data_IF_335236375396
#
_entry.id   IF_335236375396
#
_cell.length_a   1.000
_cell.length_b   1.000
_cell.length_c   1.000
_cell.angle_alpha   90.00
_cell.angle_beta   90.00
_cell.angle_gamma   90.00
#
_symmetry.space_group_name_H-M   'P 1'
#
loop_
_entity.id
_entity.type
_entity.pdbx_description
1 polymer ?
2 polymer ?
3 non-polymer ?
4 non-polymer ?
5 non-polymer ?
6 water ?
#
# COMPACT_ATOMS: atom_id res chain seq x y z
N UNK A 1 8.08 18.16 18.10
CA UNK A 1 7.53 17.01 17.41
C UNK A 1 8.04 16.84 15.98
N UNK A 2 9.37 17.20 15.78
CA UNK A 2 9.76 16.77 14.44
C UNK A 2 9.33 17.78 13.42
N UNK A 3 9.74 17.46 12.20
CA UNK A 3 9.49 18.28 11.06
C UNK A 3 8.81 17.51 9.95
N UNK A 4 7.89 18.19 9.26
CA UNK A 4 7.23 17.72 8.05
C UNK A 4 8.03 18.14 6.81
N UNK A 5 8.53 17.19 6.04
CA UNK A 5 9.23 17.48 4.83
C UNK A 5 9.15 16.28 3.90
N UNK A 6 9.52 16.48 2.65
CA UNK A 6 9.58 15.37 1.72
C UNK A 6 10.83 14.51 2.00
N UNK A 7 10.82 13.29 1.50
CA UNK A 7 11.83 12.31 1.76
C UNK A 7 12.21 11.54 0.50
N UNK A 8 13.50 11.37 0.28
CA UNK A 8 13.98 10.40 -0.72
C UNK A 8 13.50 9.02 -0.31
N UNK A 9 13.01 8.17 -1.22
CA UNK A 9 12.70 6.78 -0.88
C UNK A 9 13.79 6.01 -0.21
N UNK A 10 15.03 6.31 -0.45
CA UNK A 10 16.10 5.60 0.19
C UNK A 10 16.12 5.91 1.69
N UNK A 11 15.42 6.89 2.19
CA UNK A 11 15.33 7.16 3.62
C UNK A 11 14.36 6.25 4.34
N UNK A 12 13.40 5.65 3.62
CA UNK A 12 12.38 4.87 4.38
C UNK A 12 12.97 3.75 5.23
N UNK A 13 14.04 3.05 4.86
CA UNK A 13 14.58 2.05 5.80
C UNK A 13 15.02 2.67 7.12
N UNK A 14 15.69 3.82 7.12
CA UNK A 14 16.08 4.45 8.36
C UNK A 14 14.86 4.83 9.19
N UNK A 15 13.89 5.42 8.51
CA UNK A 15 12.67 5.90 9.20
C UNK A 15 11.95 4.76 9.90
N UNK A 16 11.81 3.61 9.23
CA UNK A 16 11.03 2.50 9.74
C UNK A 16 11.91 1.37 10.31
N UNK A 17 13.15 1.71 10.67
CA UNK A 17 14.04 0.81 11.42
C UNK A 17 14.33 -0.50 10.69
N UNK A 18 14.63 -0.42 9.39
CA UNK A 18 14.91 -1.55 8.55
C UNK A 18 16.33 -1.64 8.08
N UNK A 19 17.20 -0.71 8.46
CA UNK A 19 18.56 -0.69 7.91
C UNK A 19 19.34 -1.97 8.22
N UNK A 20 19.05 -2.60 9.36
CA UNK A 20 19.78 -3.79 9.80
C UNK A 20 19.23 -5.08 9.19
N UNK A 21 18.15 -5.00 8.43
CA UNK A 21 17.59 -6.16 7.75
C UNK A 21 18.26 -6.35 6.43
N UNK A 22 18.25 -7.55 5.87
CA UNK A 22 18.72 -7.76 4.49
C UNK A 22 17.91 -6.88 3.54
N UNK A 23 18.44 -6.61 2.38
CA UNK A 23 17.67 -6.06 1.30
C UNK A 23 16.73 -7.12 0.76
N UNK A 24 15.86 -6.71 -0.17
CA UNK A 24 14.97 -7.64 -0.87
C UNK A 24 15.59 -8.28 -2.08
N UNK A 25 16.91 -8.43 -2.15
CA UNK A 25 17.63 -8.95 -3.28
C UNK A 25 17.26 -10.38 -3.62
N UNK A 26 16.70 -11.11 -2.65
CA UNK A 26 16.30 -12.46 -2.88
C UNK A 26 14.80 -12.66 -3.02
N UNK A 27 14.05 -11.59 -3.20
CA UNK A 27 12.60 -11.65 -3.31
C UNK A 27 12.13 -10.92 -4.55
N UNK A 28 11.25 -11.58 -5.33
CA UNK A 28 10.63 -10.97 -6.50
C UNK A 28 9.33 -10.24 -6.09
N UNK A 29 9.21 -9.04 -6.60
CA UNK A 29 8.09 -8.14 -6.28
C UNK A 29 7.31 -7.79 -7.52
N UNK A 30 5.97 -7.76 -7.42
CA UNK A 30 5.16 -7.34 -8.49
C UNK A 30 4.47 -6.01 -8.21
N UNK A 31 4.11 -5.32 -9.31
CA UNK A 31 3.36 -4.08 -9.27
C UNK A 31 2.22 -4.19 -10.28
N UNK A 32 0.99 -4.02 -9.86
CA UNK A 32 -0.14 -3.94 -10.80
C UNK A 32 -0.23 -2.52 -11.34
N UNK A 33 -0.23 -2.41 -12.68
CA UNK A 33 -0.39 -1.12 -13.33
C UNK A 33 -1.59 -1.13 -14.28
N UNK A 34 -2.08 0.05 -14.66
CA UNK A 34 -3.10 0.25 -15.66
C UNK A 34 -2.36 0.75 -16.88
N UNK A 35 -2.24 -0.06 -17.91
CA UNK A 35 -1.47 0.30 -19.10
C UNK A 35 0.03 0.16 -18.87
N UNK A 36 0.77 0.76 -19.82
CA UNK A 36 2.17 0.58 -19.96
C UNK A 36 3.04 1.35 -18.97
N UNK A 37 4.31 1.05 -19.01
CA UNK A 37 5.26 1.56 -18.04
C UNK A 37 6.56 2.03 -18.75
N UNK A 38 6.49 2.41 -20.02
CA UNK A 38 7.72 2.75 -20.74
C UNK A 38 8.43 3.96 -20.15
N UNK A 39 7.72 5.02 -19.87
CA UNK A 39 8.36 6.17 -19.20
C UNK A 39 8.77 5.82 -17.79
N UNK A 40 7.91 5.07 -17.08
CA UNK A 40 8.24 4.63 -15.70
C UNK A 40 9.56 3.92 -15.66
N UNK A 41 9.91 3.10 -16.63
CA UNK A 41 11.19 2.38 -16.64
C UNK A 41 12.35 3.35 -16.81
N UNK A 42 12.19 4.40 -17.59
CA UNK A 42 13.23 5.43 -17.72
C UNK A 42 13.40 6.18 -16.41
N UNK A 43 12.27 6.53 -15.78
CA UNK A 43 12.31 7.21 -14.46
C UNK A 43 12.94 6.32 -13.40
N UNK A 44 12.73 4.99 -13.52
CA UNK A 44 13.36 4.06 -12.57
C UNK A 44 14.87 4.04 -12.75
N UNK A 45 15.35 4.07 -13.99
CA UNK A 45 16.75 4.17 -14.28
C UNK A 45 17.33 5.48 -13.72
N UNK A 46 16.64 6.58 -13.88
CA UNK A 46 17.06 7.84 -13.29
C UNK A 46 17.18 7.67 -11.79
N UNK A 47 16.17 7.08 -11.14
CA UNK A 47 16.21 6.82 -9.71
C UNK A 47 17.41 6.00 -9.26
N UNK A 48 17.60 4.79 -9.84
CA UNK A 48 18.71 3.98 -9.33
C UNK A 48 20.03 4.66 -9.64
N UNK A 49 20.19 5.22 -10.84
CA UNK A 49 21.45 5.86 -11.19
C UNK A 49 21.74 7.06 -10.28
N UNK A 50 20.76 7.93 -10.03
CA UNK A 50 21.01 9.11 -9.20
C UNK A 50 21.40 8.70 -7.79
N UNK A 51 20.82 7.63 -7.28
CA UNK A 51 21.13 7.15 -5.94
C UNK A 51 22.31 6.23 -5.88
N UNK A 52 23.01 6.01 -7.00
CA UNK A 52 24.19 5.19 -7.00
C UNK A 52 23.95 3.74 -6.70
N UNK A 53 22.77 3.24 -7.02
CA UNK A 53 22.39 1.88 -6.77
C UNK A 53 22.60 1.03 -7.99
N UNK A 54 22.83 -0.28 -7.76
CA UNK A 54 22.80 -1.24 -8.82
C UNK A 54 21.46 -1.17 -9.60
N UNK A 55 21.47 -1.40 -10.93
CA UNK A 55 20.19 -1.35 -11.65
C UNK A 55 19.27 -2.52 -11.26
N UNK A 56 17.98 -2.24 -11.35
CA UNK A 56 16.95 -3.19 -10.99
C UNK A 56 16.55 -4.03 -12.21
N UNK A 57 16.50 -5.36 -12.04
CA UNK A 57 16.04 -6.28 -13.08
C UNK A 57 14.50 -6.14 -13.19
N UNK A 58 13.98 -5.77 -14.33
CA UNK A 58 12.56 -5.57 -14.53
C UNK A 58 12.02 -6.48 -15.61
N UNK A 59 10.75 -6.77 -15.56
CA UNK A 59 10.01 -7.37 -16.66
C UNK A 59 8.66 -6.72 -16.72
N UNK A 60 8.10 -6.57 -17.91
CA UNK A 60 6.75 -6.11 -18.09
C UNK A 60 5.93 -7.22 -18.69
N UNK A 61 4.69 -7.32 -18.24
CA UNK A 61 3.83 -8.43 -18.63
C UNK A 61 2.49 -7.87 -19.10
N UNK A 62 2.16 -8.18 -20.36
CA UNK A 62 0.83 -7.89 -20.91
C UNK A 62 -0.11 -8.97 -20.38
N UNK A 63 -1.00 -8.59 -19.48
CA UNK A 63 -1.78 -9.58 -18.75
C UNK A 63 -3.10 -9.97 -19.39
N UNK A 64 -3.52 -9.28 -20.43
CA UNK A 64 -4.82 -9.59 -21.06
C UNK A 64 -4.62 -9.94 -22.52
N UNK A 65 -5.58 -9.55 -23.34
CA UNK A 65 -5.49 -9.89 -24.77
C UNK A 65 -4.19 -9.44 -25.42
N UNK A 66 -3.59 -10.24 -26.32
CA UNK A 66 -2.35 -9.81 -26.97
C UNK A 66 -2.58 -8.64 -27.91
N UNK A 67 -3.80 -8.38 -28.31
CA UNK A 67 -4.25 -7.20 -29.03
C UNK A 67 -4.79 -6.05 -28.18
N UNK A 68 -4.55 -6.10 -26.84
CA UNK A 68 -5.01 -5.04 -25.98
C UNK A 68 -4.16 -3.77 -26.07
N UNK A 69 -4.60 -2.75 -25.37
CA UNK A 69 -3.99 -1.45 -25.29
C UNK A 69 -3.15 -1.38 -24.02
N UNK A 70 -1.85 -1.49 -24.24
CA UNK A 70 -0.84 -1.37 -23.16
C UNK A 70 -0.01 -0.10 -23.37
N UNK A 71 -0.59 0.88 -24.03
CA UNK A 71 0.14 2.14 -24.17
C UNK A 71 0.31 2.81 -22.82
N UNK A 72 1.27 3.69 -22.69
CA UNK A 72 1.44 4.44 -21.46
C UNK A 72 0.29 5.42 -21.28
N UNK A 73 -0.23 5.39 -20.05
CA UNK A 73 -1.09 6.47 -19.54
C UNK A 73 -0.15 7.52 -18.94
N UNK A 74 -0.14 8.72 -19.50
CA UNK A 74 0.89 9.66 -19.08
C UNK A 74 0.76 10.01 -17.61
N UNK A 75 -0.44 10.31 -17.13
CA UNK A 75 -0.54 10.64 -15.70
C UNK A 75 -0.24 9.42 -14.84
N UNK A 76 -0.57 8.23 -15.35
CA UNK A 76 -0.33 7.00 -14.65
C UNK A 76 1.14 6.74 -14.44
N UNK A 77 2.01 7.20 -15.34
CA UNK A 77 3.45 6.96 -15.15
C UNK A 77 3.91 7.47 -13.80
N UNK A 78 3.43 8.61 -13.35
CA UNK A 78 3.87 9.14 -12.04
C UNK A 78 3.48 8.22 -10.89
N UNK A 79 2.31 7.55 -11.03
CA UNK A 79 1.90 6.61 -10.03
C UNK A 79 2.77 5.33 -10.08
N UNK A 80 3.07 4.79 -11.26
CA UNK A 80 3.93 3.62 -11.31
C UNK A 80 5.37 3.95 -10.86
N UNK A 81 5.75 5.19 -11.08
CA UNK A 81 7.03 5.75 -10.59
C UNK A 81 7.02 5.79 -9.06
N UNK A 82 5.99 6.37 -8.46
CA UNK A 82 5.85 6.37 -6.99
C UNK A 82 5.98 4.96 -6.47
N UNK A 83 5.26 4.02 -7.13
CA UNK A 83 5.22 2.65 -6.60
C UNK A 83 6.60 2.01 -6.65
N UNK A 84 7.21 2.06 -7.88
CA UNK A 84 8.46 1.37 -8.09
C UNK A 84 9.64 1.97 -7.32
N UNK A 85 9.75 3.30 -7.34
CA UNK A 85 10.87 3.93 -6.61
C UNK A 85 10.71 3.75 -5.12
N UNK A 86 9.47 3.80 -4.62
CA UNK A 86 9.26 3.65 -3.18
C UNK A 86 9.51 2.20 -2.74
N UNK A 87 9.13 1.23 -3.56
CA UNK A 87 9.46 -0.17 -3.25
C UNK A 87 10.97 -0.33 -3.17
N UNK A 88 11.67 0.10 -4.22
CA UNK A 88 13.11 -0.19 -4.26
C UNK A 88 13.82 0.54 -3.15
N UNK A 89 13.47 1.80 -2.87
CA UNK A 89 14.07 2.49 -1.75
C UNK A 89 13.82 1.81 -0.43
N UNK A 90 12.57 1.43 -0.17
CA UNK A 90 12.20 0.80 1.09
C UNK A 90 12.85 -0.57 1.25
N UNK A 91 13.05 -1.26 0.12
CA UNK A 91 13.71 -2.56 0.10
C UNK A 91 15.21 -2.47 0.38
N UNK A 92 15.74 -1.26 0.58
CA UNK A 92 17.16 -1.12 0.78
C UNK A 92 17.98 -1.06 -0.50
N UNK A 93 17.30 -0.76 -1.61
CA UNK A 93 17.99 -0.53 -2.85
C UNK A 93 18.12 -1.70 -3.76
N UNK A 94 17.55 -2.86 -3.44
CA UNK A 94 17.71 -4.06 -4.26
C UNK A 94 16.46 -4.92 -4.05
N UNK A 95 15.99 -5.46 -5.19
CA UNK A 95 14.93 -6.45 -5.27
C UNK A 95 15.42 -7.50 -6.26
N UNK A 96 14.97 -8.74 -6.13
CA UNK A 96 15.42 -9.76 -7.07
C UNK A 96 15.03 -9.40 -8.49
N UNK A 97 13.79 -9.03 -8.64
CA UNK A 97 13.20 -8.64 -9.92
C UNK A 97 11.95 -7.81 -9.58
N UNK A 98 11.62 -6.83 -10.41
CA UNK A 98 10.42 -6.09 -10.32
C UNK A 98 9.58 -6.38 -11.58
N UNK A 99 8.40 -6.95 -11.35
CA UNK A 99 7.50 -7.39 -12.41
C UNK A 99 6.33 -6.42 -12.50
N UNK A 100 6.12 -5.81 -13.64
CA UNK A 100 5.02 -4.92 -13.89
C UNK A 100 3.92 -5.70 -14.61
N UNK A 101 2.83 -5.98 -13.88
CA UNK A 101 1.68 -6.70 -14.42
C UNK A 101 0.70 -5.64 -14.95
N UNK A 102 0.73 -5.41 -16.28
CA UNK A 102 0.04 -4.34 -16.92
C UNK A 102 -1.38 -4.74 -17.32
N UNK A 103 -2.36 -4.02 -16.84
CA UNK A 103 -3.76 -4.20 -17.22
C UNK A 103 -4.04 -3.60 -18.59
N UNK A 104 -4.74 -4.37 -19.40
CA UNK A 104 -5.24 -3.91 -20.69
C UNK A 104 -6.17 -2.73 -20.50
N UNK A 105 -6.05 -1.64 -21.22
CA UNK A 105 -6.91 -0.45 -21.10
C UNK A 105 -8.14 -0.47 -22.01
N UNK A 106 -8.26 -1.44 -22.89
CA UNK A 106 -9.31 -1.50 -23.90
C UNK A 106 -10.23 -2.71 -23.65
N UNK A 107 -10.16 -3.29 -22.46
CA UNK A 107 -11.00 -4.44 -22.13
C UNK A 107 -12.30 -3.98 -21.54
N UNK A 108 -13.31 -4.88 -21.54
CA UNK A 108 -14.64 -4.50 -21.09
C UNK A 108 -14.64 -4.40 -19.58
N UNK A 109 -15.53 -3.59 -19.03
CA UNK A 109 -15.68 -3.55 -17.60
C UNK A 109 -14.36 -3.21 -16.90
N UNK A 110 -14.17 -3.91 -15.80
CA UNK A 110 -12.98 -3.97 -15.05
C UNK A 110 -12.16 -5.21 -15.34
N UNK A 111 -12.43 -5.84 -16.47
CA UNK A 111 -11.75 -7.12 -16.72
C UNK A 111 -10.26 -6.92 -16.97
N UNK A 112 -9.83 -5.77 -17.44
CA UNK A 112 -8.34 -5.62 -17.62
C UNK A 112 -7.62 -5.74 -16.29
N UNK A 113 -8.11 -5.04 -15.29
CA UNK A 113 -7.53 -5.14 -13.95
C UNK A 113 -7.67 -6.54 -13.36
N UNK A 114 -8.87 -7.14 -13.51
CA UNK A 114 -9.01 -8.49 -13.01
C UNK A 114 -8.00 -9.44 -13.60
N UNK A 115 -7.76 -9.37 -14.90
CA UNK A 115 -6.78 -10.21 -15.57
C UNK A 115 -5.35 -9.93 -15.07
N UNK A 116 -5.08 -8.66 -14.71
CA UNK A 116 -3.73 -8.38 -14.19
C UNK A 116 -3.52 -9.06 -12.84
N UNK A 117 -4.53 -8.96 -11.95
CA UNK A 117 -4.45 -9.67 -10.69
C UNK A 117 -4.28 -11.19 -10.93
N UNK A 118 -5.12 -11.70 -11.84
CA UNK A 118 -5.12 -13.14 -12.13
C UNK A 118 -3.75 -13.58 -12.61
N UNK A 119 -3.10 -12.80 -13.50
CA UNK A 119 -1.83 -13.24 -14.03
C UNK A 119 -0.77 -13.32 -12.91
N UNK A 120 -0.79 -12.33 -12.00
CA UNK A 120 0.19 -12.33 -10.91
C UNK A 120 0.02 -13.59 -10.06
N UNK A 121 -1.22 -14.00 -9.81
CA UNK A 121 -1.51 -15.21 -8.98
C UNK A 121 -1.21 -16.49 -9.73
N UNK A 122 -1.63 -16.54 -11.02
CA UNK A 122 -1.39 -17.75 -11.80
C UNK A 122 0.09 -18.00 -11.98
N UNK A 123 0.85 -16.95 -12.28
CA UNK A 123 2.28 -17.11 -12.46
C UNK A 123 2.95 -17.52 -11.16
N UNK A 124 2.53 -16.95 -10.06
CA UNK A 124 3.05 -17.29 -8.72
C UNK A 124 4.59 -17.24 -8.67
N UNK A 125 5.10 -16.11 -9.22
CA UNK A 125 6.53 -15.84 -9.16
C UNK A 125 6.87 -14.70 -8.17
N UNK A 126 6.00 -13.70 -8.06
CA UNK A 126 6.20 -12.61 -7.12
C UNK A 126 5.68 -13.01 -5.77
N UNK A 127 6.48 -12.83 -4.74
CA UNK A 127 6.06 -13.12 -3.39
C UNK A 127 5.15 -12.01 -2.80
N UNK A 128 5.39 -10.78 -3.21
CA UNK A 128 4.69 -9.61 -2.71
C UNK A 128 4.27 -8.81 -3.94
N UNK A 129 3.03 -8.32 -3.96
CA UNK A 129 2.48 -7.58 -5.11
C UNK A 129 1.84 -6.30 -4.60
N UNK A 130 2.24 -5.17 -5.17
CA UNK A 130 1.69 -3.87 -4.83
C UNK A 130 0.48 -3.50 -5.70
N UNK A 131 -0.52 -2.96 -5.02
CA UNK A 131 -1.75 -2.46 -5.68
C UNK A 131 -2.04 -1.06 -5.14
N UNK A 132 -1.48 -0.03 -5.78
CA UNK A 132 -1.70 1.35 -5.36
C UNK A 132 -2.84 1.98 -6.13
N UNK A 133 -4.04 1.39 -5.95
CA UNK A 133 -5.21 1.76 -6.73
C UNK A 133 -6.44 1.16 -6.06
N UNK A 134 -7.61 1.69 -6.46
CA UNK A 134 -8.85 1.17 -5.94
C UNK A 134 -10.00 2.10 -6.28
N UNK A 135 -11.18 1.71 -5.81
CA UNK A 135 -12.38 2.48 -6.03
C UNK A 135 -13.45 1.98 -5.06
N UNK A 136 -14.57 2.71 -5.04
CA UNK A 136 -15.67 2.41 -4.14
C UNK A 136 -16.04 0.94 -4.14
N UNK A 137 -16.02 0.29 -2.97
CA UNK A 137 -16.28 -1.13 -2.98
C UNK A 137 -17.69 -1.45 -3.43
N UNK A 138 -18.64 -0.58 -3.19
CA UNK A 138 -20.03 -0.83 -3.59
C UNK A 138 -20.19 -0.84 -5.10
N UNK A 139 -19.37 -0.05 -5.81
CA UNK A 139 -19.39 -0.03 -7.27
C UNK A 139 -18.78 -1.33 -7.78
N UNK A 140 -17.65 -1.75 -7.18
CA UNK A 140 -17.06 -3.03 -7.52
C UNK A 140 -18.02 -4.18 -7.26
N UNK A 141 -18.76 -4.11 -6.16
CA UNK A 141 -19.74 -5.17 -5.89
C UNK A 141 -20.89 -5.19 -6.89
N UNK A 142 -21.36 -4.03 -7.32
CA UNK A 142 -22.59 -3.91 -8.11
C UNK A 142 -22.43 -4.58 -9.46
N UNK A 143 -21.21 -4.66 -10.02
CA UNK A 143 -21.05 -5.20 -11.35
C UNK A 143 -20.37 -6.56 -11.31
N UNK A 144 -20.17 -7.12 -10.15
CA UNK A 144 -19.57 -8.45 -10.05
C UNK A 144 -18.03 -8.47 -9.96
N UNK A 145 -17.43 -7.30 -10.05
CA UNK A 145 -15.98 -7.20 -10.00
C UNK A 145 -15.43 -7.71 -8.67
N UNK A 146 -16.06 -7.31 -7.59
CA UNK A 146 -15.61 -7.67 -6.24
C UNK A 146 -15.53 -9.20 -6.16
N UNK A 147 -16.62 -9.88 -6.48
CA UNK A 147 -16.64 -11.31 -6.34
C UNK A 147 -15.58 -11.96 -7.21
N UNK A 148 -15.42 -11.53 -8.44
CA UNK A 148 -14.45 -12.17 -9.30
C UNK A 148 -13.00 -11.98 -8.80
N UNK A 149 -12.73 -10.76 -8.36
CA UNK A 149 -11.36 -10.47 -7.90
C UNK A 149 -11.08 -11.10 -6.58
N UNK A 150 -12.09 -11.20 -5.67
CA UNK A 150 -11.81 -11.81 -4.37
C UNK A 150 -11.39 -13.28 -4.53
N UNK A 151 -11.93 -13.98 -5.53
CA UNK A 151 -11.51 -15.36 -5.77
C UNK A 151 -10.01 -15.44 -6.04
N UNK A 152 -9.52 -14.50 -6.82
CA UNK A 152 -8.11 -14.41 -7.19
C UNK A 152 -7.25 -14.15 -5.95
N UNK A 153 -7.67 -13.16 -5.14
CA UNK A 153 -6.89 -12.86 -3.94
C UNK A 153 -6.92 -14.03 -2.96
N UNK A 154 -8.02 -14.73 -2.84
CA UNK A 154 -8.08 -15.92 -2.00
C UNK A 154 -7.05 -16.96 -2.45
N UNK A 155 -6.93 -17.18 -3.75
CA UNK A 155 -5.91 -18.08 -4.28
C UNK A 155 -4.50 -17.59 -3.90
N UNK A 156 -4.27 -16.29 -4.03
CA UNK A 156 -2.97 -15.71 -3.65
C UNK A 156 -2.63 -16.02 -2.22
N UNK A 157 -3.57 -15.73 -1.30
CA UNK A 157 -3.28 -15.94 0.11
C UNK A 157 -2.98 -17.42 0.36
N UNK A 158 -3.73 -18.32 -0.24
CA UNK A 158 -3.52 -19.77 -0.03
C UNK A 158 -2.18 -20.20 -0.54
N UNK A 159 -1.67 -19.55 -1.57
CA UNK A 159 -0.36 -19.79 -2.21
C UNK A 159 0.77 -19.14 -1.45
N UNK A 160 0.47 -18.33 -0.42
CA UNK A 160 1.53 -17.68 0.34
C UNK A 160 1.98 -16.35 -0.25
N UNK A 161 1.26 -15.78 -1.19
CA UNK A 161 1.58 -14.46 -1.73
C UNK A 161 0.90 -13.37 -0.90
N UNK A 162 1.59 -12.24 -0.76
CA UNK A 162 1.07 -11.05 -0.11
C UNK A 162 0.71 -9.98 -1.15
N UNK A 163 -0.56 -9.72 -1.38
CA UNK A 163 -1.00 -8.50 -2.02
C UNK A 163 -1.14 -7.41 -0.96
N UNK A 164 -0.56 -6.25 -1.27
CA UNK A 164 -0.64 -5.03 -0.46
C UNK A 164 -1.43 -4.02 -1.24
N UNK A 165 -2.44 -3.46 -0.61
CA UNK A 165 -3.38 -2.59 -1.30
C UNK A 165 -3.58 -1.30 -0.53
N UNK A 166 -3.38 -0.17 -1.20
CA UNK A 166 -3.66 1.15 -0.64
C UNK A 166 -5.13 1.27 -0.21
N UNK A 167 -5.34 1.86 0.99
CA UNK A 167 -6.68 1.94 1.54
C UNK A 167 -7.55 3.01 0.90
N UNK A 168 -6.96 4.01 0.25
CA UNK A 168 -7.69 5.10 -0.37
C UNK A 168 -7.24 6.46 0.09
N UNK A 169 -7.62 7.46 -0.69
CA UNK A 169 -7.14 8.85 -0.54
C UNK A 169 -8.29 9.80 -0.21
N UNK A 170 -9.47 9.27 0.08
CA UNK A 170 -10.72 10.03 0.16
C UNK A 170 -11.24 10.02 1.59
N UNK A 171 -10.39 9.64 2.54
CA UNK A 171 -10.86 9.43 3.89
C UNK A 171 -12.03 8.49 3.91
N UNK A 172 -13.01 8.75 4.76
CA UNK A 172 -14.26 8.00 4.85
C UNK A 172 -15.19 8.21 3.67
N UNK A 173 -14.90 9.08 2.72
CA UNK A 173 -15.83 9.46 1.67
C UNK A 173 -15.53 8.84 0.32
N UNK A 174 -15.07 7.58 0.31
CA UNK A 174 -14.68 6.92 -0.94
C UNK A 174 -15.78 6.88 -1.99
N UNK A 175 -17.01 6.54 -1.53
CA UNK A 175 -18.10 6.31 -2.46
C UNK A 175 -18.87 7.57 -2.83
N UNK A 176 -18.56 8.70 -2.26
CA UNK A 176 -19.26 9.95 -2.54
C UNK A 176 -18.51 10.70 -3.62
N UNK A 177 -18.62 10.23 -4.84
CA UNK A 177 -17.88 10.76 -5.97
C UNK A 177 -16.40 10.90 -5.67
N UNK A 178 -15.84 9.86 -5.08
CA UNK A 178 -14.41 9.77 -4.82
C UNK A 178 -13.97 10.98 -4.00
N UNK A 179 -14.52 11.11 -2.79
CA UNK A 179 -13.96 11.98 -1.77
C UNK A 179 -14.66 13.27 -1.44
N UNK A 180 -15.87 13.50 -1.95
CA UNK A 180 -16.57 14.73 -1.54
C UNK A 180 -17.18 14.54 -0.15
N UNK A 181 -17.01 15.53 0.75
CA UNK A 181 -17.58 15.40 2.09
C UNK A 181 -19.04 15.03 2.08
N UNK A 182 -19.40 14.07 2.90
CA UNK A 182 -20.76 13.51 2.96
C UNK A 182 -21.20 13.30 4.40
N UNK A 183 -20.83 14.16 5.34
CA UNK A 183 -21.40 14.09 6.68
C UNK A 183 -21.00 12.77 7.30
N UNK A 184 -22.01 12.12 7.85
CA UNK A 184 -21.81 10.89 8.57
C UNK A 184 -21.83 9.62 7.69
N UNK A 185 -21.89 9.79 6.37
CA UNK A 185 -21.93 8.64 5.45
C UNK A 185 -20.53 8.19 5.07
N UNK A 186 -20.15 7.01 5.55
CA UNK A 186 -18.78 6.49 5.45
C UNK A 186 -18.77 5.24 4.58
N UNK A 187 -17.68 5.08 3.83
CA UNK A 187 -17.51 3.99 2.89
C UNK A 187 -16.04 3.65 2.74
N UNK A 188 -15.75 2.54 2.08
CA UNK A 188 -14.36 2.08 1.89
C UNK A 188 -14.12 1.63 0.45
N UNK A 189 -12.83 1.47 0.18
CA UNK A 189 -12.32 1.07 -1.14
C UNK A 189 -12.12 -0.43 -1.30
N UNK A 190 -12.26 -0.86 -2.54
CA UNK A 190 -11.89 -2.13 -3.09
C UNK A 190 -10.67 -1.95 -3.99
N UNK A 191 -9.65 -2.84 -3.97
CA UNK A 191 -9.64 -4.12 -3.27
C UNK A 191 -9.13 -4.09 -1.85
N UNK A 192 -8.93 -2.91 -1.24
CA UNK A 192 -8.45 -2.89 0.16
C UNK A 192 -9.35 -3.67 1.12
N UNK A 193 -10.68 -3.66 0.82
CA UNK A 193 -11.60 -4.28 1.75
C UNK A 193 -11.59 -5.79 1.69
N UNK A 194 -10.87 -6.42 0.75
CA UNK A 194 -10.73 -7.85 0.76
C UNK A 194 -10.03 -8.35 1.99
N UNK A 195 -10.48 -9.46 2.60
CA UNK A 195 -9.74 -10.04 3.72
C UNK A 195 -8.52 -10.83 3.29
N UNK A 196 -8.29 -11.03 2.04
CA UNK A 196 -7.23 -11.75 1.35
C UNK A 196 -6.06 -10.87 0.91
N UNK A 197 -6.05 -9.60 1.30
CA UNK A 197 -4.96 -8.68 1.01
C UNK A 197 -4.61 -7.96 2.33
N UNK A 198 -3.43 -7.35 2.37
CA UNK A 198 -3.06 -6.43 3.44
C UNK A 198 -3.43 -5.03 2.97
N UNK A 199 -4.32 -4.36 3.72
CA UNK A 199 -4.75 -3.02 3.44
C UNK A 199 -3.83 -2.04 4.17
N UNK A 200 -3.33 -1.05 3.45
CA UNK A 200 -2.33 -0.11 3.99
C UNK A 200 -2.85 1.30 3.92
N UNK A 201 -2.99 1.89 5.11
CA UNK A 201 -3.44 3.26 5.24
C UNK A 201 -2.27 4.23 5.36
N UNK A 202 -2.60 5.49 5.72
CA UNK A 202 -1.70 6.58 5.56
C UNK A 202 -1.48 7.46 6.76
N UNK A 203 -0.24 7.90 6.94
CA UNK A 203 0.17 8.76 8.03
C UNK A 203 0.77 10.06 7.52
N UNK A 204 0.84 11.01 8.45
CA UNK A 204 1.67 12.21 8.32
C UNK A 204 2.90 11.92 9.13
N UNK A 205 4.07 11.91 8.52
CA UNK A 205 5.34 11.48 9.00
C UNK A 205 6.21 12.68 9.41
N UNK A 206 6.62 12.69 10.67
CA UNK A 206 7.53 13.69 11.20
C UNK A 206 8.87 13.04 11.51
N UNK A 207 9.96 13.69 11.14
CA UNK A 207 11.31 13.25 11.37
C UNK A 207 12.09 14.29 12.10
N UNK A 208 13.14 13.83 12.80
CA UNK A 208 14.02 14.71 13.54
C UNK A 208 15.00 15.36 12.56
N UNK A 209 15.75 16.33 13.07
CA UNK A 209 16.70 17.02 12.20
C UNK A 209 17.76 16.06 11.70
N UNK A 210 18.09 15.04 12.45
CA UNK A 210 19.05 14.02 12.04
C UNK A 210 18.40 13.01 11.12
N UNK A 211 17.11 13.07 10.86
CA UNK A 211 16.42 12.21 9.92
C UNK A 211 15.82 11.00 10.50
N UNK A 212 15.84 10.91 11.81
CA UNK A 212 15.20 9.75 12.42
C UNK A 212 13.72 9.92 12.57
N UNK A 213 13.06 8.78 12.79
CA UNK A 213 11.63 8.82 13.09
C UNK A 213 11.37 9.74 14.27
N UNK A 214 10.36 10.58 14.18
CA UNK A 214 9.87 11.35 15.33
C UNK A 214 8.47 10.91 15.74
N UNK A 215 7.50 11.03 14.84
CA UNK A 215 6.13 10.70 15.17
C UNK A 215 5.33 10.60 13.87
N UNK A 216 4.17 9.97 13.97
CA UNK A 216 3.18 9.91 12.91
C UNK A 216 1.81 10.25 13.45
N UNK A 217 1.09 11.05 12.67
CA UNK A 217 -0.31 11.32 12.89
C UNK A 217 -1.13 10.77 11.73
N UNK A 218 -2.46 10.83 11.82
CA UNK A 218 -3.27 10.42 10.67
C UNK A 218 -2.97 11.29 9.48
N UNK A 219 -2.96 10.73 8.28
CA UNK A 219 -2.95 11.55 7.05
C UNK A 219 -4.34 12.16 6.84
N UNK A 220 -4.40 13.50 6.91
CA UNK A 220 -5.59 14.27 6.56
C UNK A 220 -5.13 15.65 6.18
N UNK A 221 -5.12 15.93 4.90
CA UNK A 221 -4.71 17.23 4.36
C UNK A 221 -5.91 18.09 3.94
N UNK A 222 -7.12 17.74 4.34
CA UNK A 222 -8.25 18.57 4.10
C UNK A 222 -8.67 18.60 2.67
N UNK A 223 -9.38 19.66 2.31
CA UNK A 223 -9.96 19.74 0.98
C UNK A 223 -9.06 20.43 -0.03
N UNK A 224 -9.07 19.95 -1.26
CA UNK A 224 -8.41 20.67 -2.34
C UNK A 224 -9.35 21.74 -2.91
N UNK A 225 -8.89 22.40 -3.96
CA UNK A 225 -9.67 23.52 -4.49
C UNK A 225 -10.92 23.08 -5.21
N UNK A 226 -11.07 21.80 -5.53
CA UNK A 226 -12.37 21.32 -5.95
C UNK A 226 -13.31 20.92 -4.83
N UNK A 227 -12.82 20.93 -3.59
CA UNK A 227 -13.65 20.51 -2.48
C UNK A 227 -13.56 19.03 -2.17
N UNK A 228 -12.59 18.30 -2.72
CA UNK A 228 -12.38 16.90 -2.45
C UNK A 228 -11.44 16.69 -1.25
N UNK A 229 -11.79 15.80 -0.36
CA UNK A 229 -10.95 15.44 0.78
C UNK A 229 -9.75 14.55 0.37
N UNK A 230 -8.59 14.85 0.95
CA UNK A 230 -7.36 14.03 0.84
C UNK A 230 -7.00 13.54 2.20
N UNK A 231 -7.28 12.25 2.43
CA UNK A 231 -7.07 11.62 3.78
C UNK A 231 -7.05 10.13 3.62
N UNK A 232 -6.49 9.45 4.62
CA UNK A 232 -6.39 8.01 4.59
C UNK A 232 -7.74 7.30 4.60
N UNK A 233 -7.91 6.35 3.70
CA UNK A 233 -9.08 5.49 3.73
C UNK A 233 -9.05 4.59 4.96
N UNK A 234 -10.18 4.35 5.56
CA UNK A 234 -10.28 3.46 6.72
C UNK A 234 -11.74 3.36 7.16
N UNK A 235 -12.09 2.23 7.73
CA UNK A 235 -13.47 1.92 8.07
C UNK A 235 -13.64 0.41 8.08
N UNK A 236 -14.80 -0.02 7.60
CA UNK A 236 -15.03 -1.49 7.51
C UNK A 236 -15.79 -1.75 6.23
N UNK A 237 -15.65 -2.95 5.69
CA UNK A 237 -16.44 -3.33 4.50
C UNK A 237 -17.88 -3.52 4.88
N UNK A 238 -18.78 -3.14 3.95
CA UNK A 238 -20.18 -3.45 4.16
C UNK A 238 -20.49 -4.87 3.72
N UNK A 239 -19.64 -5.50 2.94
CA UNK A 239 -19.87 -6.81 2.37
C UNK A 239 -19.05 -7.93 3.00
N UNK A 240 -17.76 -7.73 3.19
CA UNK A 240 -16.85 -8.76 3.63
C UNK A 240 -17.00 -9.00 5.13
N UNK A 241 -17.16 -10.25 5.53
CA UNK A 241 -17.22 -10.63 6.92
C UNK A 241 -15.85 -10.48 7.58
N UNK A 242 -15.86 -10.32 8.87
CA UNK A 242 -14.62 -10.19 9.65
C UNK A 242 -13.83 -11.50 9.65
N UNK A 243 -12.60 -11.49 9.20
CA UNK A 243 -11.75 -12.70 9.35
C UNK A 243 -11.45 -12.87 10.83
N UNK A 244 -11.27 -14.11 11.26
CA UNK A 244 -11.28 -14.38 12.70
C UNK A 244 -10.17 -13.70 13.46
N UNK A 245 -9.01 -13.50 12.80
CA UNK A 245 -7.89 -12.86 13.46
C UNK A 245 -8.19 -11.42 13.88
N UNK A 246 -9.16 -10.77 13.26
CA UNK A 246 -9.51 -9.40 13.64
C UNK A 246 -10.35 -9.33 14.91
N UNK A 247 -10.76 -10.48 15.45
CA UNK A 247 -11.58 -10.51 16.66
C UNK A 247 -10.84 -9.86 17.82
N UNK A 248 -9.52 -9.78 17.76
CA UNK A 248 -8.76 -9.12 18.80
C UNK A 248 -9.10 -7.65 18.91
N UNK A 249 -9.69 -7.03 17.91
CA UNK A 249 -10.12 -5.64 17.97
C UNK A 249 -11.58 -5.70 18.45
N UNK A 250 -11.81 -5.68 19.76
CA UNK A 250 -13.18 -5.83 20.29
C UNK A 250 -13.98 -4.58 20.03
N UNK A 251 -15.28 -4.76 19.96
CA UNK A 251 -16.21 -3.63 19.86
C UNK A 251 -16.37 -3.09 18.45
N UNK A 252 -16.13 -3.90 17.45
CA UNK A 252 -16.22 -3.57 16.04
C UNK A 252 -17.22 -4.51 15.37
N UNK A 253 -17.79 -4.12 14.20
CA UNK A 253 -18.78 -4.97 13.57
C UNK A 253 -18.17 -6.24 13.03
N UNK A 254 -19.08 -7.16 12.64
CA UNK A 254 -18.65 -8.42 12.04
C UNK A 254 -18.26 -8.37 10.60
N UNK A 255 -17.42 -7.38 10.28
CA UNK A 255 -16.98 -7.04 8.96
C UNK A 255 -15.47 -6.93 8.92
N UNK A 256 -14.89 -7.00 7.71
CA UNK A 256 -13.47 -6.78 7.51
C UNK A 256 -13.16 -5.32 7.82
N UNK A 257 -12.33 -5.11 8.82
CA UNK A 257 -11.91 -3.79 9.28
C UNK A 257 -10.67 -3.36 8.52
N UNK A 258 -10.51 -2.11 8.14
CA UNK A 258 -9.30 -1.71 7.39
C UNK A 258 -8.94 -0.31 7.75
N UNK A 259 -7.67 0.10 7.60
CA UNK A 259 -6.55 -0.71 7.12
C UNK A 259 -6.00 -1.63 8.19
N UNK A 260 -5.06 -2.49 7.79
CA UNK A 260 -4.34 -3.33 8.72
C UNK A 260 -3.18 -2.58 9.40
N UNK A 261 -2.42 -1.87 8.59
CA UNK A 261 -1.21 -1.13 8.97
C UNK A 261 -1.18 0.12 8.13
N UNK A 262 -0.29 1.07 8.45
CA UNK A 262 -0.15 2.31 7.69
C UNK A 262 1.27 2.79 7.65
N UNK A 263 1.60 3.55 6.62
CA UNK A 263 2.91 4.19 6.47
C UNK A 263 2.70 5.59 5.90
N UNK A 264 3.78 6.30 5.69
CA UNK A 264 3.73 7.66 5.18
C UNK A 264 2.82 7.79 3.94
N UNK A 265 1.98 8.82 4.00
CA UNK A 265 1.07 9.16 2.91
C UNK A 265 0.86 10.66 2.71
N UNK A 266 1.12 11.52 3.67
CA UNK A 266 0.80 12.96 3.43
C UNK A 266 1.66 13.49 2.31
N UNK A 267 1.07 14.28 1.40
CA UNK A 267 1.90 14.89 0.38
C UNK A 267 2.96 15.74 1.04
N UNK A 268 2.57 16.49 2.10
CA UNK A 268 3.52 17.38 2.77
C UNK A 268 4.67 16.66 3.43
N UNK A 269 4.61 15.35 3.61
CA UNK A 269 5.66 14.53 4.16
C UNK A 269 6.03 13.39 3.21
N UNK A 270 5.74 13.54 1.95
CA UNK A 270 5.74 12.46 0.98
C UNK A 270 7.09 12.15 0.38
N UNK A 271 7.09 11.37 -0.67
CA UNK A 271 8.31 10.89 -1.30
C UNK A 271 8.69 11.82 -2.47
N UNK A 272 9.99 11.98 -2.66
CA UNK A 272 10.55 12.68 -3.82
C UNK A 272 10.75 11.66 -4.92
N UNK A 273 9.98 11.78 -5.99
CA UNK A 273 9.85 10.79 -7.04
C UNK A 273 10.18 11.41 -8.41
N UNK A 274 10.97 10.73 -9.22
CA UNK A 274 11.25 11.13 -10.59
C UNK A 274 10.06 10.75 -11.51
N UNK A 275 9.45 11.74 -12.15
CA UNK A 275 8.26 11.57 -12.98
C UNK A 275 8.47 12.31 -14.27
N UNK A 276 8.61 11.60 -15.37
CA UNK A 276 8.97 12.23 -16.66
C UNK A 276 10.22 13.08 -16.48
N UNK A 277 11.16 12.55 -15.69
CA UNK A 277 12.45 13.21 -15.53
C UNK A 277 12.52 14.26 -14.44
N UNK A 278 11.38 14.67 -13.88
CA UNK A 278 11.33 15.76 -12.94
C UNK A 278 10.99 15.25 -11.55
N UNK A 279 11.68 15.74 -10.55
CA UNK A 279 11.45 15.36 -9.16
C UNK A 279 10.22 16.07 -8.63
N UNK A 280 9.27 15.27 -8.13
CA UNK A 280 8.08 15.77 -7.52
C UNK A 280 7.85 15.13 -6.13
N UNK A 281 7.18 15.85 -5.28
CA UNK A 281 6.89 15.36 -3.94
C UNK A 281 5.45 14.82 -3.96
N UNK A 282 5.34 13.49 -3.76
CA UNK A 282 4.09 12.80 -3.99
C UNK A 282 3.73 11.97 -2.76
N UNK A 283 2.47 12.02 -2.35
CA UNK A 283 1.96 11.18 -1.28
C UNK A 283 0.83 10.28 -1.74
N UNK A 284 -0.09 10.05 -0.85
CA UNK A 284 -1.19 9.14 -1.00
C UNK A 284 -0.98 7.86 -0.29
N UNK A 285 -2.04 7.08 -0.08
CA UNK A 285 -1.88 5.69 0.35
C UNK A 285 -1.19 4.86 -0.75
N UNK A 286 -1.11 5.43 -1.97
CA UNK A 286 -0.30 4.88 -3.05
C UNK A 286 1.19 4.90 -2.72
N UNK A 287 1.63 5.74 -1.81
CA UNK A 287 2.98 5.75 -1.26
C UNK A 287 3.10 4.73 -0.13
N UNK A 288 2.13 4.71 0.76
CA UNK A 288 2.20 3.86 1.94
C UNK A 288 2.29 2.39 1.59
N UNK A 289 1.48 1.94 0.63
CA UNK A 289 1.53 0.53 0.23
C UNK A 289 2.91 0.11 -0.30
N UNK A 290 3.51 0.83 -1.25
CA UNK A 290 4.88 0.45 -1.70
C UNK A 290 5.91 0.50 -0.61
N UNK A 291 5.80 1.37 0.38
CA UNK A 291 6.70 1.34 1.52
C UNK A 291 6.55 -0.04 2.21
N UNK A 292 5.34 -0.44 2.55
CA UNK A 292 5.12 -1.73 3.12
C UNK A 292 5.69 -2.85 2.25
N UNK A 293 5.41 -2.81 0.96
CA UNK A 293 5.87 -3.87 0.06
C UNK A 293 7.40 -4.05 0.12
N UNK A 294 8.12 -2.92 0.03
CA UNK A 294 9.57 -3.04 0.06
C UNK A 294 10.08 -3.54 1.38
N UNK A 295 9.51 -3.05 2.48
CA UNK A 295 9.94 -3.50 3.79
C UNK A 295 9.62 -4.98 4.01
N UNK A 296 8.42 -5.38 3.64
CA UNK A 296 7.99 -6.79 3.77
C UNK A 296 8.84 -7.70 2.90
N UNK A 297 9.22 -7.24 1.70
CA UNK A 297 10.09 -8.02 0.85
C UNK A 297 11.47 -8.26 1.49
N UNK A 298 11.95 -7.30 2.29
CA UNK A 298 13.19 -7.52 3.06
C UNK A 298 13.04 -8.66 4.05
N UNK A 299 11.92 -8.67 4.75
CA UNK A 299 11.65 -9.73 5.71
C UNK A 299 11.47 -11.04 5.02
N UNK A 300 10.89 -11.09 3.83
CA UNK A 300 10.82 -12.31 3.06
C UNK A 300 12.21 -12.78 2.73
N UNK A 301 13.07 -11.90 2.20
CA UNK A 301 14.46 -12.32 1.89
C UNK A 301 15.13 -12.80 3.15
N UNK A 302 14.90 -12.24 4.29
CA UNK A 302 15.53 -12.69 5.54
C UNK A 302 15.05 -14.07 5.95
N UNK A 303 13.94 -14.53 5.45
CA UNK A 303 13.25 -15.75 5.84
C UNK A 303 13.05 -16.70 4.65
N UNK A 304 13.95 -16.59 3.68
CA UNK A 304 13.93 -17.52 2.54
C UNK A 304 12.58 -17.56 1.84
N UNK A 305 11.89 -16.43 1.80
CA UNK A 305 10.59 -16.31 1.14
C UNK A 305 9.58 -17.31 1.70
N UNK A 306 9.73 -17.68 2.96
CA UNK A 306 8.86 -18.70 3.54
C UNK A 306 7.72 -18.14 4.37
N UNK A 307 7.57 -16.81 4.43
CA UNK A 307 6.48 -16.25 5.23
C UNK A 307 5.21 -16.27 4.40
N UNK A 308 4.17 -16.86 4.93
CA UNK A 308 2.88 -16.86 4.27
C UNK A 308 2.15 -15.60 4.40
N UNK A 309 0.90 -15.58 3.92
CA UNK A 309 0.08 -14.39 3.98
C UNK A 309 -0.03 -13.93 5.46
N UNK A 310 0.37 -12.70 5.80
CA UNK A 310 0.69 -12.41 7.19
C UNK A 310 -0.40 -11.81 8.03
N UNK A 311 -1.65 -11.70 7.53
CA UNK A 311 -2.66 -10.97 8.28
C UNK A 311 -2.87 -11.54 9.67
N UNK A 312 -3.11 -12.83 9.79
CA UNK A 312 -3.38 -13.39 11.13
C UNK A 312 -2.23 -13.14 12.08
N UNK A 313 -1.03 -13.34 11.58
CA UNK A 313 0.16 -13.13 12.41
C UNK A 313 0.32 -11.67 12.82
N UNK A 314 0.05 -10.73 11.94
CA UNK A 314 0.11 -9.32 12.33
C UNK A 314 -0.82 -9.06 13.49
N UNK A 315 -2.07 -9.54 13.43
CA UNK A 315 -3.03 -9.21 14.45
C UNK A 315 -2.66 -9.91 15.76
N UNK A 316 -2.23 -11.16 15.75
CA UNK A 316 -1.83 -11.79 17.00
C UNK A 316 -0.59 -11.20 17.59
N UNK A 317 0.44 -10.95 16.75
CA UNK A 317 1.72 -10.44 17.20
C UNK A 317 1.57 -9.02 17.72
N UNK A 318 0.93 -8.14 16.95
CA UNK A 318 0.90 -6.73 17.32
C UNK A 318 0.00 -6.52 18.52
N UNK A 319 -1.15 -7.19 18.60
CA UNK A 319 -2.04 -7.04 19.76
C UNK A 319 -1.32 -7.45 21.03
N UNK A 320 -0.46 -8.46 20.99
CA UNK A 320 0.23 -8.96 22.16
C UNK A 320 1.57 -8.26 22.38
N UNK A 321 2.06 -7.49 21.41
CA UNK A 321 3.43 -6.99 21.36
C UNK A 321 3.44 -5.57 20.81
N UNK A 322 2.97 -4.60 21.59
CA UNK A 322 2.82 -3.23 21.06
C UNK A 322 4.12 -2.64 20.60
N UNK A 323 5.27 -3.13 21.07
CA UNK A 323 6.56 -2.57 20.62
C UNK A 323 6.84 -2.81 19.15
N UNK A 324 6.07 -3.67 18.46
CA UNK A 324 6.30 -3.91 17.06
C UNK A 324 5.82 -2.79 16.15
N UNK A 325 5.05 -1.86 16.68
CA UNK A 325 4.48 -0.79 15.83
C UNK A 325 4.71 0.58 16.43
N UNK A 326 4.59 1.58 15.59
CA UNK A 326 4.37 2.96 15.97
C UNK A 326 2.87 3.19 15.94
N UNK A 327 2.28 3.28 17.14
CA UNK A 327 0.84 3.43 17.30
C UNK A 327 0.43 4.86 17.00
N UNK A 328 -0.33 5.13 15.96
CA UNK A 328 -0.81 6.47 15.65
C UNK A 328 -1.97 6.75 16.60
N UNK A 329 -1.94 7.91 17.23
CA UNK A 329 -2.93 8.29 18.23
C UNK A 329 -3.71 9.57 17.92
N UNK A 330 -3.22 10.43 17.03
CA UNK A 330 -3.78 11.75 16.80
C UNK A 330 -4.29 11.91 15.36
N UNK A 331 -5.48 12.41 15.17
CA UNK A 331 -6.03 12.80 13.90
C UNK A 331 -7.31 12.04 13.58
N UNK A 332 -7.88 12.39 12.43
CA UNK A 332 -9.16 11.83 11.99
C UNK A 332 -9.12 11.72 10.46
N UNK A 333 -9.97 10.85 9.90
CA UNK A 333 -10.02 10.68 8.45
C UNK A 333 -11.32 11.13 7.84
N UNK A 334 -11.95 12.17 8.38
CA UNK A 334 -13.13 12.81 7.76
C UNK A 334 -12.91 14.29 7.59
N UNK A 335 -14.04 15.02 7.73
CA UNK A 335 -14.06 16.45 7.52
C UNK A 335 -15.22 17.01 8.32
N UNK A 336 -15.07 18.23 8.84
CA UNK A 336 -16.21 18.92 9.37
C UNK A 336 -16.69 18.33 10.66
N UNK A 337 -15.84 17.63 11.42
CA UNK A 337 -16.13 16.94 12.63
C UNK A 337 -16.57 15.50 12.50
N UNK A 338 -16.74 15.07 11.26
CA UNK A 338 -17.12 13.69 10.95
C UNK A 338 -15.85 12.89 10.67
N UNK A 339 -16.03 11.59 10.54
CA UNK A 339 -14.96 10.63 10.28
C UNK A 339 -14.55 9.89 11.54
N UNK A 340 -13.64 8.93 11.39
CA UNK A 340 -13.09 8.19 12.50
C UNK A 340 -11.85 8.89 13.08
N UNK A 341 -11.65 8.67 14.35
CA UNK A 341 -10.50 9.22 15.08
C UNK A 341 -9.46 8.16 15.39
N UNK A 342 -8.18 8.54 15.30
CA UNK A 342 -7.14 7.66 15.80
C UNK A 342 -7.24 7.54 17.32
N UNK A 343 -6.62 6.51 17.86
CA UNK A 343 -6.63 6.30 19.27
C UNK A 343 -5.64 5.23 19.64
N UNK A 344 -5.65 4.83 20.92
CA UNK A 344 -4.75 3.82 21.39
C UNK A 344 -5.02 2.49 20.71
N UNK A 345 -3.99 1.85 20.20
CA UNK A 345 -4.13 0.58 19.54
C UNK A 345 -4.74 0.69 18.16
N UNK A 346 -5.38 -0.37 17.70
CA UNK A 346 -5.94 -0.40 16.35
C UNK A 346 -7.02 0.67 16.22
N UNK A 347 -7.00 1.45 15.14
CA UNK A 347 -8.07 2.42 14.87
C UNK A 347 -8.43 2.41 13.39
N UNK A 348 -9.57 3.00 13.06
CA UNK A 348 -10.04 2.97 11.69
C UNK A 348 -9.19 3.81 10.74
N UNK A 349 -8.61 4.96 11.11
CA UNK A 349 -7.78 5.68 10.13
C UNK A 349 -6.50 4.94 9.71
N UNK A 350 -5.89 4.25 10.70
CA UNK A 350 -4.54 3.79 10.51
C UNK A 350 -4.29 2.35 10.85
N UNK A 351 -5.29 1.60 11.31
CA UNK A 351 -5.08 0.24 11.72
C UNK A 351 -4.12 0.17 12.89
N UNK A 352 -3.14 -0.73 12.84
CA UNK A 352 -2.15 -0.83 13.93
C UNK A 352 -1.10 0.26 13.87
N UNK A 353 -1.04 1.06 12.84
CA UNK A 353 0.05 2.01 12.64
C UNK A 353 1.16 1.43 11.79
N UNK A 354 2.35 1.96 11.91
CA UNK A 354 3.47 1.56 11.08
C UNK A 354 4.31 0.51 11.80
N UNK A 355 5.00 -0.29 10.99
CA UNK A 355 5.85 -1.35 11.53
C UNK A 355 7.25 -0.84 11.86
N UNK A 356 7.77 -1.30 12.99
CA UNK A 356 9.17 -1.16 13.34
C UNK A 356 9.87 -2.42 12.86
N UNK A 357 10.57 -2.35 11.75
CA UNK A 357 10.96 -3.54 11.04
C UNK A 357 11.98 -4.37 11.79
N UNK A 358 12.99 -3.79 12.39
CA UNK A 358 13.98 -4.62 13.10
C UNK A 358 13.33 -5.32 14.26
N UNK A 359 12.38 -4.70 14.94
CA UNK A 359 11.69 -5.33 16.07
C UNK A 359 10.81 -6.47 15.54
N UNK A 360 10.10 -6.25 14.44
CA UNK A 360 9.33 -7.33 13.84
C UNK A 360 10.24 -8.47 13.37
N UNK A 361 11.39 -8.18 12.79
CA UNK A 361 12.29 -9.23 12.39
C UNK A 361 12.73 -10.05 13.57
N UNK A 362 13.08 -9.41 14.70
CA UNK A 362 13.49 -10.16 15.89
C UNK A 362 12.35 -11.04 16.39
N UNK A 363 11.13 -10.51 16.35
CA UNK A 363 9.95 -11.31 16.73
C UNK A 363 9.84 -12.55 15.84
N UNK A 364 9.95 -12.36 14.55
CA UNK A 364 9.83 -13.48 13.59
C UNK A 364 10.95 -14.49 13.86
N UNK A 365 12.15 -14.06 14.10
CA UNK A 365 13.23 -15.00 14.42
C UNK A 365 12.88 -15.82 15.61
N UNK A 366 12.28 -15.24 16.65
CA UNK A 366 11.94 -16.00 17.82
C UNK A 366 10.72 -16.87 17.70
N UNK A 367 9.68 -16.37 16.99
CA UNK A 367 8.38 -16.91 17.10
C UNK A 367 7.84 -17.50 15.79
N UNK A 368 8.49 -17.22 14.66
CA UNK A 368 7.95 -17.46 13.35
C UNK A 368 6.84 -16.51 12.94
N UNK A 369 6.25 -16.64 11.74
CA UNK A 369 5.19 -15.75 11.30
C UNK A 369 4.34 -16.45 10.24
C UNK B 1 -8.83 2.46 -10.71
N UNK B 2 -8.71 3.41 -9.85
CA UNK B 2 -8.01 4.68 -10.08
C UNK B 2 -6.83 4.74 -9.12
N UNK B 3 -5.70 5.25 -9.53
CA UNK B 3 -4.52 5.24 -8.64
C UNK B 3 -4.77 6.02 -7.36
N UNK B 4 -4.20 5.48 -6.29
CA UNK B 4 -4.14 6.10 -4.97
C UNK B 4 -2.72 6.66 -4.71
X LIG C 1 -3.79 3.82 16.98
X LIG D 1 15.23 10.87 -5.36
X LIG D 1 15.39 9.43 -5.29
X LIG D 1 16.57 11.51 -5.05
X LIG D 1 17.52 11.10 -6.06
X LIG D 1 16.47 13.02 -5.02
X LIG D 1 15.37 13.60 -4.28
X LIG E 1 0.00 18.06 7.44
X LIG E 1 -1.42 17.83 7.28
X LIG E 1 0.91 17.65 6.27
X LIG E 1 0.60 18.47 5.15
X LIG E 1 2.37 17.94 6.60
X LIG E 1 2.69 19.34 6.68
X LIG F 1 5.76 -16.71 -4.92
X LIG F 1 4.76 -17.49 -4.31
X LIG F 1 7.11 -17.32 -4.65
X LIG F 1 7.22 -18.53 -3.95
X LIG F 1 8.32 -16.49 -4.74
X LIG F 1 9.20 -16.46 -3.61
X LIG G 1 -10.47 -14.89 5.59
#
# INVERSE_FOLDING_TARGET
>A
AGTAKGHNPTEFPTIYDASSAPTAANTTVGIITIGGVSQTLQDLQQFTSANGLASVNTQTIQTGSSNGDYSDDQQGQGEWDLDSQSIVGSAGGAVQQLLFYMADQSASGNTGLTQAFNQAVSDNVAKVINVSLGWCEADANADGTLQAEDRIFATAAAQGQTFSVSSGDEGVYECNNRGYPDGSTYSVSWPASSPNVIAVGGTTLYTTSAGAYSNETVWNEGLDSNGKLWATGGGYSVYESKPSWQSVVSGTPGRRLLPDISFDAAQGTGALIYNYGQLQQIGGTSLASPIFVGLWARLQSANSNSLGFPAASFYSAISSTPSLVHDVKSGNNGYGGYGYNAGTGWDYPTGWGSLDIAKLSAYIRSNGF
>B
XIPF
>C hetero
1 CA CA
>D hetero
1 GOL C1 O1 C2 O2 C3 O3
>E hetero
1 GOL C1 O1 C2 O2 C3 O3
>F hetero
1 GOL C1 O1 C2 O2 C3 O3
>G hetero
1 CL CL
#
